data_IF_560331397691
#
_entry.id   IF_560331397691
#
_cell.length_a   1.000
_cell.length_b   1.000
_cell.length_c   1.000
_cell.angle_alpha   90.00
_cell.angle_beta   90.00
_cell.angle_gamma   90.00
#
_symmetry.space_group_name_H-M   'P 1'
#
loop_
_entity.id
_entity.type
_entity.pdbx_description
1 polymer ?
#
# COMPACT_ATOMS: atom_id res chain seq x y z
N UNK A 1 -10.70 10.09 -7.62
CA UNK A 1 -10.62 10.89 -6.33
C UNK A 1 -11.31 10.13 -5.38
N UNK A 2 -10.44 10.63 -4.22
CA UNK A 2 -10.07 9.68 -3.15
C UNK A 2 -10.99 10.14 -1.90
N UNK A 3 -11.54 11.43 -1.99
CA UNK A 3 -12.26 12.18 -1.01
C UNK A 3 -13.26 11.54 -0.60
N UNK A 4 -13.68 11.54 0.89
CA UNK A 4 -14.98 10.29 1.47
C UNK A 4 -14.45 9.26 1.67
N UNK A 5 -13.65 8.75 1.45
CA UNK A 5 -12.81 7.29 1.57
C UNK A 5 -12.08 6.71 2.43
N UNK A 6 -12.15 5.74 2.70
CA UNK A 6 -11.06 5.28 3.33
C UNK A 6 -9.54 4.36 2.34
N UNK A 7 -8.64 5.19 2.15
CA UNK A 7 -7.44 5.14 1.80
C UNK A 7 -6.06 4.18 2.70
N UNK A 8 -5.81 3.20 1.56
CA UNK A 8 -4.41 2.20 1.98
C UNK A 8 -3.72 2.78 1.35
N UNK A 9 -2.32 3.07 1.75
CA UNK A 9 -1.54 3.87 0.96
C UNK A 9 -0.12 2.32 1.43
N UNK A 10 0.38 1.87 0.31
CA UNK A 10 1.53 1.57 0.26
C UNK A 10 2.48 2.13 -0.63
N UNK A 11 3.55 2.33 -0.30
CA UNK A 11 5.26 2.80 -0.34
C UNK A 11 5.79 1.58 -0.76
N UNK A 12 6.26 1.88 -1.98
CA UNK A 12 7.55 0.26 -2.12
C UNK A 12 8.31 1.16 -3.57
N UNK A 13 9.11 -0.09 -4.41
CA UNK A 13 10.02 0.31 -5.22
C UNK A 13 10.04 -1.22 -5.71
N UNK A 14 10.49 -1.38 -7.25
CA UNK A 14 10.64 -2.61 -7.63
C UNK A 14 11.73 -3.30 -7.30
N UNK A 15 12.86 -3.49 -6.75
CA UNK A 15 14.20 -3.59 -6.83
C UNK A 15 14.34 -4.40 -5.27
N UNK A 16 13.26 -3.87 -4.57
CA UNK A 16 13.32 -4.23 -2.45
C UNK A 16 12.49 -5.52 -2.46
N UNK A 17 13.16 -6.69 -2.46
CA UNK A 17 12.78 -7.86 -2.15
C UNK A 17 11.71 -7.79 -0.89
N UNK A 18 11.69 -7.11 0.82
CA UNK A 18 10.80 -6.89 1.32
C UNK A 18 9.11 -6.71 0.98
N UNK A 19 9.00 -5.29 0.27
CA UNK A 19 8.30 -5.26 -0.58
C UNK A 19 7.25 -5.99 -1.59
N UNK A 20 8.26 -6.89 -2.79
CA UNK A 20 7.98 -7.91 -3.03
C UNK A 20 6.90 -9.10 -2.26
N UNK A 21 7.68 -9.37 -1.37
CA UNK A 21 7.28 -10.23 -0.78
C UNK A 21 6.08 -10.46 0.16
N UNK A 22 5.65 -8.81 0.32
CA UNK A 22 4.15 -8.59 0.57
C UNK A 22 3.00 -8.73 -0.09
N UNK A 23 3.19 -8.85 -1.09
CA UNK A 23 2.37 -8.60 -2.70
C UNK A 23 1.33 -9.46 -2.61
N UNK A 24 1.61 -10.86 -2.42
CA UNK A 24 0.53 -12.13 -2.51
C UNK A 24 -1.09 -11.29 -0.84
N UNK A 25 -0.07 -10.77 -0.09
CA UNK A 25 -0.75 -10.62 1.26
C UNK A 25 -1.79 -9.58 1.09
N UNK A 26 -1.01 -8.49 -0.14
CA UNK A 26 -1.67 -7.36 -0.17
C UNK A 26 -2.73 -7.52 -0.88
N UNK A 27 -2.62 -8.49 -2.08
CA UNK A 27 -3.24 -9.44 -3.20
C UNK A 27 -4.58 -9.72 -2.23
N UNK A 28 -4.75 -10.93 -1.08
CA UNK A 28 -5.82 -10.76 -0.34
C UNK A 28 -6.62 -9.66 0.09
N UNK A 29 -5.39 -8.94 0.50
CA UNK A 29 -6.60 -7.58 1.02
C UNK A 29 -7.14 -7.28 0.64
N UNK A 30 -6.70 -6.83 -1.02
CA UNK A 30 -7.75 -6.02 -1.87
C UNK A 30 -9.03 -6.85 -2.21
N UNK A 31 -8.78 -8.29 -2.11
CA UNK A 31 -9.80 -9.44 -2.65
C UNK A 31 -10.95 -9.34 -1.55
N UNK A 32 -10.49 -9.34 -0.42
CA UNK A 32 -11.12 -9.37 0.98
C UNK A 32 -12.26 -7.95 1.06
N UNK A 33 -11.38 -7.01 0.40
CA UNK A 33 -12.72 -5.57 0.35
C UNK A 33 -13.14 -5.40 -0.58
N UNK A 34 -12.82 -6.03 -1.98
CA UNK A 34 -13.31 -5.13 -2.80
C UNK A 34 -14.85 -5.24 -3.43
N UNK A 35 -15.38 -5.45 -2.31
CA UNK A 35 -17.25 -5.15 -2.53
C UNK A 35 -16.93 -3.79 -1.04
N UNK A 36 -16.18 -3.47 -0.45
CA UNK A 36 -16.51 -2.29 0.19
C UNK A 36 -15.80 -0.61 -0.54
N UNK A 37 -16.17 0.18 0.55
CA UNK A 37 -16.05 1.49 -0.39
C UNK A 37 -14.64 2.24 0.45
N UNK A 38 -13.30 0.88 -0.06
CA UNK A 38 -12.11 1.45 0.06
C UNK A 38 -10.83 1.13 -0.71
N UNK A 39 -9.97 1.88 -0.88
CA UNK A 39 -9.51 2.42 -2.06
C UNK A 39 -8.02 2.20 -1.20
N UNK A 40 -6.87 0.95 -2.18
CA UNK A 40 -6.10 0.63 -2.38
C UNK A 40 -5.04 1.26 -3.00
N UNK A 41 -3.60 2.13 -2.62
CA UNK A 41 -3.18 2.68 -3.58
C UNK A 41 -1.66 2.60 -3.11
N UNK A 42 -0.79 1.88 -4.32
CA UNK A 42 0.61 1.70 -4.32
C UNK A 42 1.26 2.84 -4.96
N UNK A 43 2.08 3.30 -4.45
CA UNK A 43 3.31 4.52 -4.85
C UNK A 43 4.60 4.21 -4.66
N UNK A 44 5.39 4.39 -5.83
CA UNK A 44 6.43 3.89 -6.27
C UNK A 44 7.46 5.28 -6.74
N UNK A 45 8.78 5.25 -6.30
CA UNK A 45 9.55 5.79 -7.09
C UNK A 45 9.99 5.71 -8.68
N UNK A 46 9.92 4.30 -9.07
CA UNK A 46 9.81 4.19 -10.39
C UNK A 46 9.27 4.76 -11.29
N UNK A 47 9.41 4.78 -12.34
CA UNK A 47 8.77 5.24 -13.90
C UNK A 47 7.46 4.27 -13.58
N UNK A 48 6.56 5.48 -14.34
CA UNK A 48 5.30 4.56 -14.72
C UNK A 48 5.70 3.11 -15.90
N UNK A 49 6.35 3.62 -16.55
CA UNK A 49 6.83 2.35 -17.36
C UNK A 49 7.66 1.49 -17.14
N UNK A 50 8.52 1.71 -16.03
CA UNK A 50 8.75 0.54 -15.07
C UNK A 50 8.10 -0.49 -14.39
N UNK A 51 7.06 0.56 -13.73
CA UNK A 51 5.82 -0.15 -13.02
C UNK A 51 5.06 -0.79 -14.14
N UNK A 52 4.65 -0.81 -15.41
CA UNK A 52 3.65 -1.23 -15.90
C UNK A 52 4.64 -2.51 -16.24
N UNK A 53 5.90 -2.18 -16.90
CA UNK A 53 6.99 -3.57 -17.20
C UNK A 53 6.82 -4.55 -15.62
N UNK A 54 6.57 -4.30 -14.51
CA UNK A 54 6.86 -4.65 -13.57
C UNK A 54 5.42 -5.61 -13.14
N UNK A 55 4.36 -5.23 -13.56
CA UNK A 55 2.93 -5.71 -13.60
C UNK A 55 2.61 -6.58 -14.36
N UNK A 56 3.11 -6.43 -15.36
CA UNK A 56 3.03 -7.51 -16.80
C UNK A 56 3.95 -9.25 -16.06
N UNK A 57 4.33 -9.42 -15.13
CA UNK A 57 5.03 -10.15 -14.63
C UNK A 57 4.75 -10.37 -13.25
N UNK A 58 4.26 -9.63 -12.35
CA UNK A 58 3.88 -9.97 -11.26
C UNK A 58 2.33 -9.32 -10.99
N UNK A 59 1.93 -9.96 -10.24
CA UNK A 59 0.00 -9.07 -10.01
C UNK A 59 0.54 -8.58 -8.43
N UNK A 60 -0.17 -7.85 -8.73
CA UNK A 60 -0.19 -6.42 -7.56
C UNK A 60 -1.60 -5.77 -7.67
N UNK A 61 -2.75 -6.24 -6.81
CA UNK A 61 -3.92 -5.71 -6.95
C UNK A 61 -4.04 -4.19 -6.82
N UNK A 62 -3.16 -3.51 -5.92
CA UNK A 62 -3.48 -1.92 -5.56
C UNK A 62 -3.89 -0.99 -7.13
N UNK A 63 -4.07 -0.30 -6.80
CA UNK A 63 -4.15 1.36 -8.05
C UNK A 63 -2.54 1.66 -8.26
N UNK A 64 -2.01 1.83 -8.79
CA UNK A 64 -0.42 2.55 -9.19
C UNK A 64 -0.53 3.85 -9.38
N UNK A 65 0.48 4.25 -9.25
CA UNK A 65 1.00 6.13 -9.31
C UNK A 65 2.79 5.70 -8.92
N UNK A 66 3.31 6.73 -9.64
CA UNK A 66 4.46 6.98 -9.14
C UNK A 66 4.85 8.71 -8.71
N UNK A 67 5.80 8.80 -7.98
CA UNK A 67 6.01 9.54 -6.84
C UNK A 67 7.54 9.77 -7.07
N UNK A 68 7.70 11.17 -6.60
CA UNK A 68 9.29 11.29 -7.02
C UNK A 68 10.13 10.79 -5.10
N UNK A 69 11.20 10.05 -5.42
CA UNK A 69 12.15 9.48 -4.32
C UNK A 69 12.15 10.69 -3.21
N UNK A 70 12.15 11.74 -3.31
CA UNK A 70 12.09 12.57 -2.10
C UNK A 70 11.07 12.66 -1.47
N UNK A 71 9.88 13.16 -2.63
CA UNK A 71 8.45 12.79 -1.66
C UNK A 71 8.50 11.81 -0.93
N UNK A 72 8.71 10.87 -1.28
CA UNK A 72 8.31 8.95 -0.62
C UNK A 72 8.86 8.96 0.56
N UNK A 73 10.35 9.85 0.45
CA UNK A 73 10.63 9.73 2.16
C UNK A 73 10.30 11.00 2.81
N UNK A 74 9.37 11.35 2.20
CA UNK A 74 8.78 13.03 3.54
C UNK A 74 8.10 11.81 4.46
N UNK A 75 7.58 10.96 3.37
CA UNK A 75 5.94 10.01 4.19
C UNK A 75 6.39 9.48 4.83
N UNK A 76 8.01 8.26 4.23
CA UNK A 76 7.89 7.06 5.09
C UNK A 76 9.75 7.04 5.03
N UNK A 77 10.44 6.59 6.35
CA UNK A 77 11.62 6.49 6.03
C UNK A 77 12.32 5.59 5.30
N UNK A 78 11.78 4.31 5.38
CA UNK A 78 12.30 3.40 4.53
C UNK A 78 11.02 2.65 4.31
N UNK A 79 11.17 1.71 3.50
CA UNK A 79 10.09 1.28 2.29
C UNK A 79 10.31 -0.61 2.98
N UNK A 80 9.09 -1.46 3.00
CA UNK A 80 7.93 -0.77 2.38
C UNK A 80 7.03 -0.03 4.05
N UNK A 81 6.27 0.93 3.30
CA UNK A 81 5.42 1.77 4.26
C UNK A 81 4.23 1.77 3.75
N UNK A 82 3.02 1.66 5.35
CA UNK A 82 1.64 1.32 5.07
C UNK A 82 1.07 2.26 5.48
N UNK A 83 0.39 2.92 4.86
CA UNK A 83 -0.68 4.14 5.74
C UNK A 83 -2.20 3.85 5.55
N UNK A 84 -2.34 4.39 6.68
CA UNK A 84 -4.20 4.74 7.07
C UNK A 84 -4.61 5.87 6.62
N UNK A 85 -5.29 6.23 5.68
CA UNK A 85 -5.75 7.61 5.67
C UNK A 85 -7.45 7.75 5.45
N UNK A 86 -8.34 8.19 6.57
CA UNK A 86 -9.57 8.24 6.68
C UNK A 86 -10.43 8.91 6.13
N UNK A 87 -11.64 9.04 5.85
CA UNK A 87 -12.22 9.87 4.94
C UNK A 87 -12.43 10.81 4.58
N UNK A 88 -12.02 11.68 6.13
CA UNK A 88 -11.43 13.01 5.98
C UNK A 88 -9.98 13.47 5.41
N UNK A 89 -9.20 12.46 5.16
CA UNK A 89 -8.20 12.96 4.66
C UNK A 89 -7.36 13.05 5.67
N UNK A 90 -7.42 12.41 7.21
CA UNK A 90 -6.21 12.39 7.69
C UNK A 90 -5.71 11.08 8.10
N UNK A 91 -4.24 10.95 8.32
CA UNK A 91 -3.50 9.94 8.25
C UNK A 91 -3.63 9.83 9.81
N UNK A 92 -4.09 8.03 9.98
CA UNK A 92 -4.57 7.41 11.08
C UNK A 92 -3.60 7.11 11.32
N UNK A 93 -3.06 6.04 10.52
CA UNK A 93 -2.51 4.63 11.32
C UNK A 93 -1.04 4.55 10.41
N UNK A 94 -0.02 4.11 10.59
CA UNK A 94 1.13 3.86 10.08
C UNK A 94 2.04 2.82 10.70
N UNK A 95 2.02 2.24 9.58
CA UNK A 95 3.17 1.01 9.53
C UNK A 95 4.61 1.36 8.43
N UNK A 96 6.06 1.17 9.27
CA UNK A 96 6.81 1.30 8.85
C UNK A 96 7.99 0.20 8.73
N UNK A 97 8.29 -0.30 7.25
CA UNK A 97 8.84 -1.35 7.07
C UNK A 97 8.33 -2.57 7.43
N UNK A 98 8.81 -3.67 6.61
CA UNK A 98 8.38 -5.20 6.48
C UNK A 98 8.08 -5.43 8.52
N UNK A 99 7.26 -6.65 8.39
CA UNK A 99 7.59 -7.46 9.99
C UNK A 99 8.16 -8.57 9.96
N UNK A 100 8.41 -8.68 11.12
CA UNK A 100 9.08 -10.07 10.17
C UNK A 100 9.35 -11.24 10.09
N UNK A 101 7.67 -11.36 10.22
CA UNK A 101 6.94 -12.59 9.23
C UNK A 101 6.29 -12.12 8.45
N UNK A 102 6.76 -12.01 7.01
CA UNK A 102 5.65 -11.05 6.07
C UNK A 102 4.36 -11.62 5.87
N UNK A 103 3.82 -12.87 6.74
CA UNK A 103 2.62 -12.93 6.27
C UNK A 103 1.72 -12.14 7.35
N UNK A 104 2.64 -11.11 8.54
CA UNK A 104 1.51 -11.06 9.44
C UNK A 104 0.98 -9.62 8.82
N UNK A 105 1.54 -9.29 7.99
CA UNK A 105 1.53 -7.86 7.17
C UNK A 105 -0.28 -8.17 6.77
N UNK A 106 -0.94 -8.74 6.51
CA UNK A 106 -2.45 -9.13 6.27
C UNK A 106 -3.08 -8.67 7.50
N UNK A 107 -2.44 -9.49 8.52
CA UNK A 107 -3.07 -9.41 9.68
C UNK A 107 -3.82 -7.63 10.62
N UNK A 108 -2.39 -7.30 10.55
CA UNK A 108 -1.76 -5.86 10.95
C UNK A 108 -2.45 -5.24 9.95
N UNK A 109 -2.79 -4.97 8.75
CA UNK A 109 -3.51 -3.95 8.24
C UNK A 109 -5.02 -4.58 8.35
N UNK A 110 -5.62 -5.53 8.56
CA UNK A 110 -7.21 -5.87 8.64
C UNK A 110 -7.14 -5.32 9.78
N UNK A 111 -7.06 -5.16 10.69
CA UNK A 111 -7.13 -5.02 12.23
C UNK A 111 -7.31 -2.80 11.91
N UNK A 112 -6.04 -2.70 11.25
CA UNK A 112 -5.89 -1.23 10.99
C UNK A 112 -7.28 -0.74 10.16
N UNK A 113 -7.35 -1.17 9.41
CA UNK A 113 -9.06 -1.09 8.64
C UNK A 113 -10.21 -1.09 8.73
N UNK A 114 -10.04 -2.28 9.82
CA UNK A 114 -11.40 -2.23 10.86
C UNK A 114 -11.87 -1.48 11.82
N UNK A 115 -10.74 -1.25 11.94
CA UNK A 115 -10.66 0.09 13.49
C UNK A 115 -11.09 1.08 13.03
N UNK A 116 -11.03 1.50 11.40
CA UNK A 116 -10.98 3.33 10.44
C UNK A 116 -12.03 3.28 9.83
N UNK A 117 -12.84 1.78 9.19
CA UNK A 117 -13.50 2.03 8.39
C UNK A 117 -15.21 2.36 9.32
N UNK A 118 -16.30 3.04 8.77
CA UNK A 118 -17.47 3.45 9.18
C UNK A 118 -17.96 2.57 8.91
#
# INVERSE_FOLDING_TARGET
>A
DYKGKLLVINFWYINFGPCIAEMPYLNDLVNQYQNEDIHFLALSFDTITDIKSFLNKTEFKYEHGSISRSLMYDFTPVAPGHFIVDSDGIIRDIIVGAPRQTELIFDKLVDLIEKNKK
#
